data_IF_237369403563
#
_entry.id   IF_237369403563
#
_cell.length_a   1.000
_cell.length_b   1.000
_cell.length_c   1.000
_cell.angle_alpha   90.00
_cell.angle_beta   90.00
_cell.angle_gamma   90.00
#
_symmetry.space_group_name_H-M   'P 1'
#
loop_
_entity.id
_entity.type
_entity.pdbx_description
1 polymer ?
#
# COMPACT_ATOMS: atom_id res chain seq x y z
N UNK A 1 -5.83 -14.32 -33.39
CA UNK A 1 -5.71 -14.77 -31.49
C UNK A 1 -6.12 -13.53 -30.76
N UNK A 2 -6.44 -13.73 -29.73
CA UNK A 2 -6.73 -12.16 -29.03
C UNK A 2 -5.94 -12.91 -27.22
N UNK A 3 -5.21 -12.24 -26.94
CA UNK A 3 -4.30 -12.67 -25.94
C UNK A 3 -5.23 -12.47 -24.51
N UNK A 4 -5.06 -13.16 -23.91
CA UNK A 4 -5.90 -12.73 -22.53
C UNK A 4 -5.10 -11.65 -21.85
N UNK A 5 -5.51 -11.06 -21.47
CA UNK A 5 -4.64 -9.26 -20.81
C UNK A 5 -4.10 -9.99 -19.56
N UNK A 6 -2.68 -8.96 -19.71
CA UNK A 6 -1.57 -9.34 -18.89
C UNK A 6 -2.18 -9.24 -17.23
N UNK A 7 -2.28 -10.14 -16.18
CA UNK A 7 -2.27 -9.93 -15.32
C UNK A 7 -1.72 -9.56 -13.72
N UNK A 8 -2.10 -9.14 -12.65
CA UNK A 8 -0.19 -9.00 -11.88
C UNK A 8 -1.10 -9.39 -10.14
N UNK A 9 -0.79 -9.99 -9.68
CA UNK A 9 -1.12 -10.46 -8.34
C UNK A 9 -0.51 -9.54 -7.25
N UNK A 10 -0.87 -8.78 -6.08
CA UNK A 10 -0.33 -8.13 -5.10
C UNK A 10 -1.02 -8.80 -3.75
N UNK A 11 -0.47 -8.10 -3.12
CA UNK A 11 -0.45 -8.18 -1.55
C UNK A 11 -1.50 -6.87 -0.94
N UNK A 12 -2.52 -6.56 -0.64
CA UNK A 12 -2.69 -5.10 0.38
C UNK A 12 -3.14 -6.00 1.96
N UNK A 13 -1.82 -5.06 2.36
CA UNK A 13 -1.77 -5.41 3.85
C UNK A 13 -2.06 -4.31 5.00
N UNK A 14 -2.73 -4.21 6.19
CA UNK A 14 -3.04 -3.68 6.94
C UNK A 14 -2.95 -4.27 8.07
N UNK A 15 -2.19 -3.53 9.49
CA UNK A 15 -1.73 -3.71 10.70
C UNK A 15 -2.84 -2.89 11.68
N UNK A 16 -3.07 -3.65 12.18
CA UNK A 16 -3.87 -2.81 13.64
C UNK A 16 -2.78 -3.53 14.75
N UNK A 17 -2.71 -3.05 16.18
CA UNK A 17 -2.12 -3.14 17.47
C UNK A 17 -2.10 -5.20 17.70
N UNK A 18 -3.53 -5.33 17.33
CA UNK A 18 -3.55 -6.93 17.60
C UNK A 18 -4.08 -7.84 16.57
N UNK A 19 -3.99 -7.34 15.12
CA UNK A 19 -4.61 -8.11 14.21
C UNK A 19 -3.53 -7.08 12.67
N UNK A 20 -3.28 -8.74 11.48
CA UNK A 20 -3.07 -7.78 10.26
C UNK A 20 -3.89 -8.57 9.94
N UNK A 21 -4.15 -7.67 8.43
CA UNK A 21 -5.04 -7.75 7.56
C UNK A 21 -4.48 -7.81 6.52
N UNK A 22 -4.70 -8.84 5.57
CA UNK A 22 -4.18 -9.44 4.22
C UNK A 22 -5.33 -9.54 3.16
N UNK A 23 -4.92 -8.95 2.41
CA UNK A 23 -6.39 -9.28 0.84
C UNK A 23 -5.18 -9.49 -0.36
N UNK A 24 -5.18 -10.42 -1.04
CA UNK A 24 -4.77 -11.31 -2.46
C UNK A 24 -5.32 -9.98 -3.23
N UNK A 25 -5.01 -9.93 -3.99
CA UNK A 25 -5.90 -8.86 -5.25
C UNK A 25 -5.37 -9.11 -6.66
N UNK A 26 -5.84 -9.47 -7.62
CA UNK A 26 -5.37 -9.56 -8.93
C UNK A 26 -6.18 -8.31 -9.47
N UNK A 27 -4.98 -7.96 -10.24
CA UNK A 27 -4.85 -6.83 -11.01
C UNK A 27 -4.44 -6.71 -12.74
N UNK A 28 -5.00 -5.56 -13.41
CA UNK A 28 -4.35 -5.78 -15.08
C UNK A 28 -3.42 -5.02 -14.36
N UNK A 29 -2.38 -5.63 -15.47
CA UNK A 29 -0.78 -4.97 -15.59
C UNK A 29 -0.53 -3.76 -15.22
N UNK A 30 -1.10 -3.19 -15.66
CA UNK A 30 -1.05 -1.12 -15.77
C UNK A 30 -1.76 -1.01 -14.50
N UNK A 31 -2.44 -1.62 -13.15
CA UNK A 31 -2.94 -0.93 -12.65
C UNK A 31 -2.22 -0.27 -11.05
N UNK A 32 -2.59 0.51 -10.75
CA UNK A 32 -1.48 1.72 -9.57
C UNK A 32 -2.11 0.95 -8.50
N UNK A 33 -1.15 0.99 -7.54
CA UNK A 33 -1.33 0.83 -6.35
C UNK A 33 -2.72 1.35 -5.75
N UNK A 34 -3.66 3.04 -6.05
CA UNK A 34 -4.81 3.42 -6.09
C UNK A 34 -5.82 2.01 -5.71
N UNK A 35 -5.66 2.01 -7.37
CA UNK A 35 -6.44 0.86 -7.92
C UNK A 35 -5.93 -0.93 -7.15
N UNK A 36 -5.23 -1.33 -6.77
CA UNK A 36 -5.13 -2.32 -5.81
C UNK A 36 -5.75 -1.73 -4.61
N UNK A 37 -5.63 -0.82 -3.98
CA UNK A 37 -6.58 -0.41 -2.56
C UNK A 37 -8.12 -0.48 -2.90
N UNK A 38 -8.72 -0.55 -3.63
CA UNK A 38 -10.10 -0.37 -3.92
C UNK A 38 -10.22 -1.48 -4.18
N UNK A 39 -9.41 -2.70 -4.65
CA UNK A 39 -9.62 -3.92 -5.27
C UNK A 39 -9.45 -4.26 -3.38
N UNK A 40 -9.00 -4.13 -2.51
CA UNK A 40 -8.57 -4.69 -1.61
C UNK A 40 -9.99 -4.26 -0.44
N UNK A 41 -10.59 -2.94 -1.21
CA UNK A 41 -11.18 -2.54 0.14
C UNK A 41 -12.88 -3.20 -0.58
N UNK A 42 -12.71 -3.63 -1.62
CA UNK A 42 -13.88 -4.14 -1.98
C UNK A 42 -13.86 -5.19 -1.51
N UNK A 43 -13.43 -6.80 -1.48
CA UNK A 43 -12.89 -7.57 -0.62
C UNK A 43 -13.48 -7.71 0.99
N UNK A 44 -12.85 -6.57 1.14
CA UNK A 44 -12.85 -6.13 3.22
C UNK A 44 -13.83 -6.10 3.27
N UNK A 45 -15.06 -4.99 2.07
CA UNK A 45 -16.60 -5.66 2.04
C UNK A 45 -17.67 -6.43 1.99
N UNK A 46 -17.13 -7.14 1.12
CA UNK A 46 -17.81 -8.23 0.89
C UNK A 46 -17.63 -9.53 1.75
N UNK A 47 -16.35 -9.41 2.91
CA UNK A 47 -16.42 -10.01 3.59
C UNK A 47 -16.72 -9.71 4.96
N UNK A 48 -17.30 -8.55 4.92
CA UNK A 48 -18.27 -7.92 6.16
C UNK A 48 -16.95 -7.82 7.39
N UNK A 49 -15.56 -7.18 6.98
CA UNK A 49 -14.76 -7.98 8.05
C UNK A 49 -15.01 -6.11 8.98
N UNK A 50 -14.77 -6.42 10.25
CA UNK A 50 -15.36 -5.22 11.22
C UNK A 50 -13.68 -4.31 11.34
N UNK A 51 -13.36 -4.15 10.58
CA UNK A 51 -12.30 -3.30 10.82
C UNK A 51 -12.38 -1.78 9.89
N UNK A 52 -12.02 -1.18 10.75
CA UNK A 52 -12.18 0.22 10.55
C UNK A 52 -10.69 0.77 9.59
N UNK A 53 -10.50 0.71 8.40
CA UNK A 53 -9.36 1.14 7.44
C UNK A 53 -9.28 1.99 7.10
N UNK A 54 -8.31 2.96 7.11
CA UNK A 54 -8.29 4.06 6.43
C UNK A 54 -7.70 4.02 5.16
N UNK A 55 -8.68 3.64 4.17
CA UNK A 55 -8.03 3.57 2.60
C UNK A 55 -7.99 4.58 1.92
N UNK A 56 -8.49 6.06 2.19
CA UNK A 56 -8.16 7.19 1.54
C UNK A 56 -6.72 7.84 1.98
N UNK A 57 -6.72 7.69 3.03
CA UNK A 57 -6.12 8.80 4.28
C UNK A 57 -4.96 8.37 4.51
N UNK A 58 -4.56 6.69 4.17
CA UNK A 58 -3.56 5.80 4.83
C UNK A 58 -2.23 6.46 4.23
N UNK A 59 -1.14 6.56 4.88
CA UNK A 59 0.10 6.13 4.13
C UNK A 59 0.73 5.42 3.40
N UNK A 60 1.29 4.94 2.39
CA UNK A 60 1.03 3.99 1.57
C UNK A 60 3.09 3.66 1.89
N UNK A 61 3.10 2.12 1.05
CA UNK A 61 4.16 1.43 1.11
C UNK A 61 4.45 0.45 0.19
N UNK A 62 5.16 -0.24 -0.31
CA UNK A 62 5.78 -1.44 -1.06
C UNK A 62 6.81 -2.31 -0.48
N UNK A 63 6.48 -3.29 0.07
CA UNK A 63 7.78 -3.90 1.29
C UNK A 63 8.48 -2.72 2.20
N UNK A 64 7.51 -2.12 3.03
CA UNK A 64 8.25 -1.44 4.06
C UNK A 64 8.70 0.17 3.16
N UNK A 65 9.09 0.40 2.23
CA UNK A 65 9.05 1.53 1.21
C UNK A 65 8.07 2.84 0.55
N UNK A 66 8.10 3.37 1.57
CA UNK A 66 6.88 4.70 0.86
C UNK A 66 7.11 5.13 -0.12
N UNK A 67 5.42 5.17 -1.18
CA UNK A 67 5.55 4.77 -2.23
C UNK A 67 4.25 6.05 -2.56
N UNK A 68 3.80 6.33 -3.91
CA UNK A 68 2.85 7.00 -4.60
C UNK A 68 1.74 6.39 -4.33
N UNK A 69 0.09 6.60 -4.61
CA UNK A 69 -0.92 5.66 -5.04
C UNK A 69 -0.91 5.49 -6.23
N UNK A 70 0.22 6.57 -6.92
CA UNK A 70 0.23 6.58 -8.39
C UNK A 70 1.03 5.59 -8.94
N UNK A 71 1.68 5.04 -8.05
CA UNK A 71 2.82 4.07 -8.37
C UNK A 71 2.36 2.71 -8.87
N UNK A 72 3.01 1.98 -9.67
CA UNK A 72 3.34 0.97 -10.62
C UNK A 72 3.10 -0.37 -9.55
N UNK A 73 2.53 -0.99 -9.11
CA UNK A 73 3.18 -2.05 -8.24
C UNK A 73 3.22 -3.24 -9.05
N UNK A 74 4.49 -4.32 -9.02
CA UNK A 74 4.62 -5.46 -9.62
C UNK A 74 4.39 -6.96 -9.13
N UNK A 75 4.16 -7.88 -10.06
CA UNK A 75 3.76 -8.86 -9.51
C UNK A 75 4.42 -9.74 -8.30
N UNK A 76 3.41 -9.97 -6.98
CA UNK A 76 4.02 -10.60 -5.79
C UNK A 76 4.43 -9.19 -5.45
N UNK A 77 4.19 -7.93 -5.20
CA UNK A 77 4.19 -6.94 -4.44
C UNK A 77 3.36 -6.59 -2.75
N UNK A 78 3.64 -6.36 -2.02
CA UNK A 78 2.97 -6.33 -1.12
C UNK A 78 3.39 -4.87 -0.84
N UNK A 79 1.55 -4.27 -1.13
CA UNK A 79 1.36 -2.74 -0.81
C UNK A 79 1.13 -2.90 0.66
N UNK A 80 1.47 -2.12 1.66
CA UNK A 80 1.41 -1.79 2.80
C UNK A 80 0.21 -0.62 3.14
N UNK A 81 -0.38 -0.49 3.64
CA UNK A 81 -1.57 0.64 4.27
C UNK A 81 -0.74 1.42 6.02
N UNK A 82 -0.29 2.06 6.35
CA UNK A 82 0.10 2.36 7.80
C UNK A 82 -0.88 3.05 8.18
N UNK A 83 -1.28 2.92 9.67
CA UNK A 83 -2.11 3.70 10.39
C UNK A 83 -1.54 4.86 10.58
N UNK A 84 -2.34 5.84 11.40
CA UNK A 84 -1.66 6.99 11.81
C UNK A 84 -1.04 6.58 13.39
N UNK A 85 0.05 7.14 13.23
CA UNK A 85 0.81 6.90 14.58
C UNK A 85 0.00 7.87 15.86
N UNK A 86 -0.13 7.50 16.75
CA UNK A 86 -0.07 8.68 17.93
C UNK A 86 0.60 9.80 17.85
N UNK A 87 0.26 10.88 17.94
CA UNK A 87 1.56 12.19 17.78
C UNK A 87 2.24 12.10 18.86
N UNK A 88 3.37 11.79 19.10
CA UNK A 88 4.21 12.23 20.06
C UNK A 88 5.51 13.01 19.49
N UNK A 89 5.40 14.15 20.11
CA UNK A 89 6.76 15.06 19.01
C UNK A 89 7.94 14.21 17.97
N UNK A 90 8.62 13.27 19.57
CA UNK A 90 10.01 12.72 19.17
C UNK A 90 9.42 11.90 17.90
N UNK A 91 8.18 11.19 17.65
CA UNK A 91 7.69 10.02 16.82
C UNK A 91 7.47 11.17 15.81
N UNK A 92 7.05 12.31 15.53
CA UNK A 92 6.27 12.89 14.18
C UNK A 92 8.20 13.18 13.44
N UNK A 93 8.89 13.91 14.38
CA UNK A 93 10.08 13.81 13.88
C UNK A 93 10.86 12.70 13.14
N UNK A 94 10.90 12.07 13.89
CA UNK A 94 11.42 10.59 13.43
C UNK A 94 10.66 10.03 12.16
N UNK A 95 9.70 10.32 12.01
CA UNK A 95 8.95 9.92 11.14
C UNK A 95 9.39 10.35 9.79
N UNK A 96 9.49 12.22 9.81
CA UNK A 96 9.53 13.19 8.86
C UNK A 96 11.05 12.66 8.56
N UNK A 97 11.73 12.48 9.29
CA UNK A 97 13.27 11.84 9.09
C UNK A 97 13.45 10.88 8.16
N UNK A 98 12.94 10.01 8.44
CA UNK A 98 12.54 8.34 7.90
C UNK A 98 12.05 8.66 5.87
N UNK A 99 10.93 9.64 6.14
CA UNK A 99 10.04 10.13 5.04
C UNK A 99 11.21 10.57 3.83
N UNK A 100 12.05 12.01 4.47
CA UNK A 100 12.98 12.70 3.51
C UNK A 100 13.97 11.24 3.17
N UNK A 101 14.61 10.80 3.94
CA UNK A 101 15.30 9.66 3.65
C UNK A 101 14.81 8.86 2.37
N UNK A 102 13.97 8.19 2.07
CA UNK A 102 12.91 7.49 1.39
C UNK A 102 12.90 7.75 -0.03
N UNK A 103 12.81 9.42 0.41
CA UNK A 103 11.95 10.21 -1.04
C UNK A 103 13.89 10.44 -1.83
N UNK A 104 15.19 10.47 -0.48
CA UNK A 104 16.36 11.03 -1.54
C UNK A 104 16.93 9.97 -2.05
N UNK A 105 16.21 8.49 -1.62
CA UNK A 105 17.01 7.11 -2.22
C UNK A 105 15.88 6.98 -3.13
N UNK A 106 15.43 7.33 -3.71
CA UNK A 106 14.13 7.12 -4.93
C UNK A 106 14.37 8.59 -6.34
N UNK A 107 15.16 9.50 -5.45
CA UNK A 107 15.77 10.36 -6.31
C UNK A 107 16.89 9.75 -6.87
N UNK A 108 17.66 9.19 -5.76
CA UNK A 108 18.87 8.55 -6.17
C UNK A 108 19.08 7.48 -7.41
N UNK A 109 17.45 6.88 -7.15
CA UNK A 109 17.15 5.75 -7.92
C UNK A 109 17.03 5.95 -9.11
N UNK A 110 16.70 7.44 -9.74
CA UNK A 110 15.90 7.86 -10.73
C UNK A 110 16.79 8.18 -12.05
N UNK A 111 18.02 8.22 -11.79
CA UNK A 111 19.17 8.71 -12.26
C UNK A 111 20.01 7.90 -13.16
#
# INVERSE_FOLDING_TARGET
MVEAPQRKRCVVAFATRDRQYLWSVELPDGASVAQAIEAARTLAAAAAEEVSVPWDEAHVGIFGEPCSRADLPREGDRIELYRALLKDPKEGRRERVRQARAVDRRLKRSV
#
